data_IF_447762281001
#
_entry.id   IF_447762281001
#
_cell.length_a   1.000
_cell.length_b   1.000
_cell.length_c   1.000
_cell.angle_alpha   90.00
_cell.angle_beta   90.00
_cell.angle_gamma   90.00
#
_symmetry.space_group_name_H-M   'P 1'
#
loop_
_entity.id
_entity.type
_entity.pdbx_description
1 polymer ?
#
# COMPACT_ATOMS: atom_id res chain seq x y z
N UNK A 1 -4.37 0.72 17.34
CA UNK A 1 -4.01 1.43 16.66
C UNK A 1 -4.41 1.34 15.34
N UNK A 2 -4.48 2.46 14.61
CA UNK A 2 -4.96 2.33 12.57
C UNK A 2 -3.88 2.83 11.94
N UNK A 3 -2.91 2.33 11.00
CA UNK A 3 -2.40 2.92 10.07
C UNK A 3 -2.75 2.61 8.38
N UNK A 4 -2.02 4.02 8.00
CA UNK A 4 -2.22 3.35 6.47
C UNK A 4 -1.08 2.86 6.24
N UNK A 5 -0.09 2.28 5.43
CA UNK A 5 0.79 1.51 4.82
C UNK A 5 1.04 2.56 3.46
N UNK A 6 2.26 3.60 3.21
CA UNK A 6 2.98 3.90 2.08
C UNK A 6 3.43 2.68 1.40
N UNK A 7 3.39 2.68 0.08
CA UNK A 7 3.85 1.37 -0.94
C UNK A 7 5.47 1.13 -0.59
N UNK A 8 6.38 1.97 -0.38
CA UNK A 8 7.65 1.90 -0.08
C UNK A 8 7.55 0.93 1.54
N UNK A 9 6.79 1.06 2.67
CA UNK A 9 6.56 0.37 3.51
C UNK A 9 6.21 -1.06 3.02
N UNK A 10 5.42 -1.28 2.45
CA UNK A 10 4.48 -2.57 2.10
C UNK A 10 5.65 -3.13 1.10
N UNK A 11 6.65 -2.54 0.09
CA UNK A 11 7.87 -3.14 -0.55
C UNK A 11 9.16 -4.04 0.78
N UNK A 12 9.45 -2.67 1.39
CA UNK A 12 10.10 -3.39 2.30
C UNK A 12 9.46 -4.02 3.34
N UNK A 13 8.47 -4.41 3.73
CA UNK A 13 7.79 -5.73 4.60
C UNK A 13 7.76 -6.49 3.79
N UNK A 14 7.71 -7.11 2.21
CA UNK A 14 7.39 -7.38 1.79
C UNK A 14 8.86 -8.41 1.02
N UNK A 15 9.96 -7.36 0.88
CA UNK A 15 11.44 -7.94 0.87
C UNK A 15 11.79 -8.45 2.30
N UNK A 16 11.60 -8.51 3.26
CA UNK A 16 12.11 -8.69 5.03
C UNK A 16 13.09 -7.37 4.96
N UNK A 17 13.24 -6.65 4.63
CA UNK A 17 14.18 -5.28 4.52
C UNK A 17 13.96 -4.22 5.97
N UNK A 18 12.61 -4.68 6.34
CA UNK A 18 12.21 -3.73 7.67
C UNK A 18 13.31 -3.92 8.58
N UNK A 19 13.88 -2.30 9.01
CA UNK A 19 14.75 -2.42 10.55
C UNK A 19 14.11 -2.76 11.48
N UNK A 20 12.80 -2.74 11.97
CA UNK A 20 11.81 -3.25 12.60
C UNK A 20 10.91 -3.74 12.77
N UNK A 21 10.36 -4.39 13.38
CA UNK A 21 8.70 -5.15 12.72
C UNK A 21 7.99 -4.22 13.17
N UNK A 22 6.51 -4.05 11.85
CA UNK A 22 6.02 -3.25 12.41
C UNK A 22 4.92 -3.26 14.18
N UNK A 23 4.23 -2.03 14.24
CA UNK A 23 3.71 -2.07 15.37
C UNK A 23 2.49 -3.29 15.58
N UNK A 24 1.77 -3.66 16.75
CA UNK A 24 0.71 -4.09 16.70
C UNK A 24 -0.52 -3.18 16.17
N UNK A 25 -1.38 -3.84 15.52
CA UNK A 25 -2.44 -2.37 15.09
C UNK A 25 -2.80 -3.22 13.84
N UNK A 26 -4.07 -2.13 13.06
CA UNK A 26 -4.75 -2.53 11.75
C UNK A 26 -4.28 -1.77 11.31
N UNK A 27 -3.97 -2.34 9.86
CA UNK A 27 -3.13 -2.09 8.43
C UNK A 27 -4.21 -1.73 7.44
N UNK A 28 -4.05 -0.27 6.87
CA UNK A 28 -5.32 -0.48 5.65
C UNK A 28 -3.90 0.25 4.20
N UNK A 29 -4.39 -0.10 3.42
CA UNK A 29 -3.35 0.42 2.00
C UNK A 29 -4.61 1.34 1.23
N UNK A 30 -3.85 1.92 0.52
CA UNK A 30 -4.53 2.89 -0.62
C UNK A 30 -4.70 2.04 -1.75
N UNK A 31 -5.93 2.18 -2.66
CA UNK A 31 -6.08 1.49 -3.94
C UNK A 31 -5.08 2.22 -4.72
N UNK A 32 -4.27 3.55 -4.50
CA UNK A 32 -2.98 3.75 -5.42
C UNK A 32 -1.59 3.01 -5.01
N UNK A 33 -1.44 2.75 -3.58
CA UNK A 33 -0.60 2.00 -3.48
C UNK A 33 -0.80 0.10 -3.95
N UNK A 34 -2.13 -0.12 -4.01
CA UNK A 34 -2.13 -1.43 -4.58
C UNK A 34 -2.35 -1.68 -6.52
N UNK A 35 -2.19 -0.59 -6.47
CA UNK A 35 -1.86 -0.33 -8.08
C UNK A 35 -0.65 -0.23 -8.40
N UNK A 36 0.00 0.63 -7.67
CA UNK A 36 1.73 0.65 -7.68
C UNK A 36 2.47 -0.70 -7.11
N UNK A 37 2.47 -1.66 -6.43
CA UNK A 37 2.54 -2.86 -5.60
C UNK A 37 2.15 -3.61 -7.63
N UNK A 38 1.04 -3.96 -8.18
CA UNK A 38 0.93 -4.68 -8.86
C UNK A 38 1.47 -4.26 -10.31
N UNK A 39 1.64 -2.52 -10.66
CA UNK A 39 2.16 -2.30 -11.43
C UNK A 39 3.41 -2.85 -11.99
N UNK A 40 4.14 -3.24 -11.32
CA UNK A 40 5.92 -3.58 -11.28
C UNK A 40 5.77 -4.16 -12.63
N UNK A 41 6.63 -3.56 -13.57
CA UNK A 41 6.95 -4.63 -14.90
C UNK A 41 7.61 -5.66 -14.76
N UNK A 42 8.85 -5.60 -14.11
CA UNK A 42 9.48 -6.70 -13.83
C UNK A 42 9.13 -8.02 -12.70
N UNK A 43 7.99 -8.07 -12.18
CA UNK A 43 7.57 -8.72 -11.10
C UNK A 43 7.42 -9.97 -11.85
N UNK A 44 7.54 -10.99 -11.39
CA UNK A 44 7.92 -12.57 -11.52
C UNK A 44 6.22 -13.02 -10.56
N UNK A 45 5.64 -14.24 -11.54
CA UNK A 45 4.80 -14.98 -10.73
C UNK A 45 4.67 -15.29 -9.31
N UNK A 46 5.82 -15.59 -8.96
CA UNK A 46 5.75 -16.03 -7.45
C UNK A 46 5.63 -14.74 -6.52
N UNK A 47 6.37 -13.59 -6.86
CA UNK A 47 6.40 -11.97 -6.24
C UNK A 47 4.43 -11.76 -6.45
N UNK A 48 4.39 -11.61 -7.18
CA UNK A 48 2.56 -11.23 -7.72
C UNK A 48 2.13 -12.25 -6.71
N UNK A 49 2.14 -13.45 -6.69
CA UNK A 49 1.40 -14.25 -5.52
C UNK A 49 1.40 -13.54 -3.92
N UNK A 50 2.52 -13.75 -3.80
CA UNK A 50 3.01 -13.59 -2.42
C UNK A 50 2.32 -11.69 -2.04
N UNK A 51 2.24 -10.68 -3.13
CA UNK A 51 2.08 -9.33 -3.01
C UNK A 51 0.60 -9.31 -2.87
N UNK A 52 -0.43 -10.57 -3.90
CA UNK A 52 -1.23 -10.83 -3.79
C UNK A 52 -2.36 -11.48 -2.65
N UNK A 53 -1.44 -12.06 -1.18
CA UNK A 53 -1.55 -12.93 -0.60
C UNK A 53 -1.40 -11.98 0.61
N UNK A 54 -0.81 -10.68 0.52
CA UNK A 54 -0.44 -9.74 1.78
C UNK A 54 -1.97 -8.67 1.67
N UNK A 55 -2.13 -8.32 0.19
CA UNK A 55 -3.12 -7.50 0.19
C UNK A 55 -4.44 -8.34 0.70
N UNK A 56 -4.79 -9.37 0.55
CA UNK A 56 -5.49 -10.06 1.63
C UNK A 56 -5.98 -10.30 3.14
N UNK A 57 -4.79 -10.04 3.29
CA UNK A 57 -4.52 -9.64 4.97
C UNK A 57 -4.47 -7.97 5.21
N UNK A 58 -4.60 -6.99 4.67
CA UNK A 58 -4.64 -5.82 4.81
C UNK A 58 -5.88 -5.06 4.32
N UNK A 59 -6.40 -3.85 4.75
CA UNK A 59 -7.82 -3.53 4.00
C UNK A 59 -7.54 -2.75 2.84
N UNK A 60 -7.79 -2.59 1.74
CA UNK A 60 -8.03 -1.73 0.90
C UNK A 60 -8.91 -0.61 1.20
N UNK A 61 -8.16 0.36 0.64
CA UNK A 61 -8.84 2.30 1.39
C UNK A 61 -8.98 2.34 0.04
N UNK A 62 -10.06 2.89 -0.33
CA UNK A 62 -10.55 3.82 -1.52
C UNK A 62 -10.63 5.43 -1.61
N UNK A 63 -9.62 5.49 -2.99
CA UNK A 63 -9.82 7.24 -2.95
C UNK A 63 -11.05 7.71 -2.67
N UNK A 64 -11.12 8.65 -1.47
CA UNK A 64 -12.04 9.36 -0.71
C UNK A 64 -12.16 10.91 -1.79
N UNK A 65 -12.69 12.01 -0.54
CA UNK A 65 -12.92 13.30 -1.31
C UNK A 65 -11.20 13.55 -1.47
N UNK A 66 -11.55 14.62 -2.94
CA UNK A 66 -9.94 15.31 -3.42
C UNK A 66 -10.09 16.52 -1.98
N UNK A 67 -8.16 16.53 -1.53
CA UNK A 67 -7.94 17.20 -0.48
C UNK A 67 -8.28 18.81 -0.59
N UNK A 68 -8.88 19.36 0.53
CA UNK A 68 -8.80 20.89 0.46
C UNK A 68 -8.18 21.64 -0.81
N UNK A 69 -6.50 20.99 -0.19
CA UNK A 69 -5.69 22.22 -0.80
C UNK A 69 -5.31 22.09 -2.28
N UNK A 70 -6.32 21.05 -3.07
CA UNK A 70 -6.44 21.29 -4.58
C UNK A 70 -7.45 21.19 -5.23
N UNK A 71 -8.77 22.03 -4.61
CA UNK A 71 -10.41 22.43 -4.47
C UNK A 71 -9.83 23.65 -5.79
N UNK A 72 -8.99 24.78 -5.11
CA UNK A 72 -8.64 25.41 -5.55
C UNK A 72 -7.87 25.98 -7.11
N UNK A 73 -7.15 24.97 -7.70
CA UNK A 73 -6.35 24.90 -8.53
C UNK A 73 -6.64 24.28 -9.46
N UNK A 74 -7.92 23.47 -9.65
CA UNK A 74 -8.36 22.86 -11.12
C UNK A 74 -9.87 23.90 -11.42
N UNK A 75 -9.18 25.22 -11.25
CA UNK A 75 -10.17 26.08 -11.88
C UNK A 75 -9.62 27.25 -13.35
#
# INVERSE_FOLDING_TARGET
MKFVLDTNTAIYLLGGKLAAPLPAGHYGLSVISEIELLSYPSLSMEEEGVIRTFLTSVQCLPLGAVPSRYVGQIA
#
